data_IF_181385052843
#
_entry.id   IF_181385052843
#
_cell.length_a   1.000
_cell.length_b   1.000
_cell.length_c   1.000
_cell.angle_alpha   90.00
_cell.angle_beta   90.00
_cell.angle_gamma   90.00
#
_symmetry.space_group_name_H-M   'P 1'
#
loop_
_entity.id
_entity.type
_entity.pdbx_description
1 polymer ?
#
# COMPACT_ATOMS: atom_id res chain seq x y z
N UNK A 1 -18.45 9.77 -0.03
CA UNK A 1 -17.50 9.62 -0.79
C UNK A 1 -16.82 8.50 0.67
N UNK A 2 -16.52 7.12 -0.14
CA UNK A 2 -16.76 5.79 0.90
C UNK A 2 -15.06 6.31 1.28
N UNK A 3 -14.68 6.38 2.89
CA UNK A 3 -13.45 6.38 3.53
C UNK A 3 -12.80 5.22 3.11
N UNK A 4 -11.11 5.17 2.60
CA UNK A 4 -10.05 4.30 2.68
C UNK A 4 -9.08 4.40 3.39
N UNK A 5 -8.97 3.42 4.17
CA UNK A 5 -7.71 3.27 4.59
C UNK A 5 -6.30 3.66 3.86
N UNK A 6 -5.08 4.21 4.04
CA UNK A 6 -4.10 4.32 3.58
C UNK A 6 -2.92 3.60 4.72
N UNK A 7 -2.37 3.00 3.78
CA UNK A 7 -1.28 2.53 4.54
C UNK A 7 0.28 2.70 3.68
N UNK A 8 1.25 3.20 4.40
CA UNK A 8 2.62 3.58 3.21
C UNK A 8 3.68 3.17 4.06
N UNK A 9 4.81 2.69 3.23
CA UNK A 9 6.30 2.42 3.80
C UNK A 9 7.31 3.33 3.11
N UNK A 10 6.36 4.54 2.16
CA UNK A 10 7.66 5.59 1.98
C UNK A 10 8.51 4.78 0.54
N UNK A 11 8.02 3.77 -0.06
CA UNK A 11 8.33 3.25 -0.98
C UNK A 11 7.24 2.89 -2.10
N UNK A 12 6.06 2.40 -1.05
CA UNK A 12 5.06 2.29 -2.08
C UNK A 12 3.62 2.54 -1.14
N UNK A 13 2.70 2.10 -1.49
CA UNK A 13 1.69 2.47 -0.37
C UNK A 13 0.19 1.26 -1.08
N UNK A 14 -0.41 1.05 -0.07
CA UNK A 14 -2.21 -0.07 -0.14
C UNK A 14 -3.31 1.10 0.20
N UNK A 15 -3.80 1.29 -0.22
CA UNK A 15 -5.63 1.61 -0.01
C UNK A 15 -6.06 0.29 0.80
N UNK A 16 -7.07 0.61 1.81
CA UNK A 16 -7.78 -0.84 2.21
C UNK A 16 -9.66 -0.17 2.40
N UNK A 17 -10.07 -1.03 1.49
CA UNK A 17 -11.94 -0.76 1.94
C UNK A 17 -11.96 -2.14 3.39
N UNK A 18 -12.42 -1.42 4.03
CA UNK A 18 -12.97 -2.37 5.49
C UNK A 18 -11.95 -3.41 5.25
N UNK A 19 -11.98 -4.50 5.02
CA UNK A 19 -11.02 -5.80 5.41
C UNK A 19 -10.40 -5.91 4.27
N UNK A 20 -10.40 -5.56 2.81
CA UNK A 20 -10.11 -5.56 1.91
C UNK A 20 -9.09 -4.60 1.25
N UNK A 21 -7.77 -5.15 0.95
CA UNK A 21 -6.83 -4.02 0.56
C UNK A 21 -7.33 -4.32 -1.04
N UNK A 22 -8.01 -3.04 -2.34
CA UNK A 22 -8.49 -2.63 -3.12
C UNK A 22 -7.31 -2.20 -3.82
N UNK A 23 -6.19 -1.48 -3.28
CA UNK A 23 -4.96 -0.65 -3.98
C UNK A 23 -4.28 -1.21 -3.73
N UNK A 24 -2.52 -1.50 -4.47
CA UNK A 24 -1.37 -1.52 -3.93
C UNK A 24 -0.51 -1.81 -5.50
N UNK A 25 -0.18 -0.65 -5.36
CA UNK A 25 1.13 0.10 -6.76
C UNK A 25 2.68 -0.85 -5.67
N UNK A 26 2.94 -1.23 -6.78
CA UNK A 26 4.48 -2.28 -6.67
C UNK A 26 5.70 -2.51 -7.56
N UNK A 27 7.01 -2.41 -7.60
CA UNK A 27 7.34 -2.14 -5.80
C UNK A 27 7.69 -0.68 -6.00
N UNK A 28 7.01 0.26 -6.39
CA UNK A 28 6.84 1.51 -5.73
C UNK A 28 5.56 2.21 -6.48
N UNK A 29 5.46 3.52 -5.55
CA UNK A 29 4.33 4.51 -5.70
C UNK A 29 3.14 4.50 -7.08
N UNK A 30 4.30 4.78 -8.27
CA UNK A 30 3.97 5.00 -9.93
C UNK A 30 4.33 3.53 -10.44
N UNK A 31 4.45 2.54 -10.00
CA UNK A 31 4.63 0.75 -10.19
C UNK A 31 2.81 0.37 -11.02
N UNK A 32 2.49 0.14 -11.71
CA UNK A 32 1.43 -0.82 -11.64
C UNK A 32 0.65 -1.49 -10.56
N UNK A 33 -0.66 -1.09 -10.14
CA UNK A 33 -1.27 -2.05 -8.78
C UNK A 33 -1.42 -3.20 -9.20
N UNK A 34 -1.43 -3.78 -8.65
CA UNK A 34 -1.33 -5.81 -8.53
C UNK A 34 -2.82 -6.18 -7.77
N UNK A 35 -3.53 -4.81 -7.29
CA UNK A 35 -5.32 -4.99 -6.75
C UNK A 35 -6.00 -4.00 -7.62
N UNK A 36 -6.32 -3.92 -7.89
CA UNK A 36 -7.51 -2.68 -8.74
C UNK A 36 -8.88 -2.91 -8.29
N UNK A 37 -9.46 -3.07 -7.48
CA UNK A 37 -10.87 -3.61 -6.91
C UNK A 37 -11.58 -1.95 -6.78
N UNK A 38 -10.50 -1.20 -6.65
CA UNK A 38 -11.07 0.74 -6.68
C UNK A 38 -11.38 0.81 -8.40
N UNK A 39 -10.98 0.24 -8.86
CA UNK A 39 -11.48 0.94 -10.41
C UNK A 39 -12.43 -0.30 -11.15
N UNK A 40 -12.28 -1.43 -10.87
CA UNK A 40 -13.20 -2.43 -11.47
C UNK A 40 -13.43 -3.74 -10.44
N UNK A 41 -14.67 -3.82 -9.98
CA UNK A 41 -14.78 -5.18 -9.35
C UNK A 41 -14.30 -6.10 -9.19
N UNK A 42 -14.08 -6.41 -10.57
CA UNK A 42 -12.80 -7.95 -10.84
C UNK A 42 -11.47 -7.72 -11.00
N UNK A 43 -11.22 -6.39 -10.29
CA UNK A 43 -9.94 -5.87 -10.59
C UNK A 43 -8.36 -6.37 -9.53
N UNK A 44 -9.34 -7.53 -8.98
CA UNK A 44 -8.35 -8.03 -7.53
C UNK A 44 -8.13 -7.36 -6.55
N UNK A 45 -8.08 -8.09 -5.32
CA UNK A 45 -7.89 -8.17 -3.95
C UNK A 45 -7.43 -8.77 -2.78
N UNK A 46 -7.09 -8.09 -1.83
CA UNK A 46 -7.09 -8.85 -0.60
C UNK A 46 -7.63 -9.11 0.64
N UNK A 47 -8.57 -9.66 0.57
CA UNK A 47 -9.63 -9.81 1.35
C UNK A 47 -9.78 -10.41 2.59
N UNK A 48 -10.05 -10.51 3.63
CA UNK A 48 -10.34 -11.13 4.90
C UNK A 48 -11.99 -11.15 5.25
N UNK A 49 -12.98 -11.72 5.12
CA UNK A 49 -14.22 -12.15 5.64
C UNK A 49 -14.58 -13.31 6.43
N UNK A 50 -15.63 -13.16 7.26
CA UNK A 50 -16.24 -14.44 8.50
C UNK A 50 -16.43 -15.63 6.97
N UNK A 51 -16.34 -16.75 7.26
CA UNK A 51 -16.86 -17.85 6.29
C UNK A 51 -18.04 -18.52 7.06
N UNK A 52 -19.34 -18.08 6.09
CA UNK A 52 -20.71 -18.42 6.78
C UNK A 52 -21.37 -17.94 7.79
N UNK A 53 -20.86 -16.72 8.17
CA UNK A 53 -21.62 -15.81 9.07
C UNK A 53 -21.58 -14.26 8.62
N UNK A 54 -22.91 -13.66 9.52
CA UNK A 54 -23.36 -12.59 8.76
C UNK A 54 -22.46 -11.39 9.55
N UNK A 55 -22.21 -10.34 8.82
CA UNK A 55 -20.88 -9.36 9.21
C UNK A 55 -21.96 -8.29 9.90
N UNK A 56 -22.67 -8.35 11.46
CA UNK A 56 -22.97 -7.30 12.17
C UNK A 56 -22.18 -5.88 12.00
N UNK A 57 -21.00 -5.83 12.06
CA UNK A 57 -20.29 -4.50 12.02
C UNK A 57 -18.70 -4.65 11.80
N UNK A 58 -18.36 -3.32 11.24
CA UNK A 58 -16.94 -3.40 10.73
C UNK A 58 -16.65 -1.85 11.30
N UNK A 59 -15.23 -2.05 11.81
CA UNK A 59 -14.63 -0.38 12.27
C UNK A 59 -13.46 -0.60 12.12
N UNK A 60 -12.95 0.60 11.61
CA UNK A 60 -11.47 0.52 11.00
C UNK A 60 -10.69 1.93 11.91
N UNK A 61 -9.72 1.55 12.29
CA UNK A 61 -8.85 3.05 13.22
C UNK A 61 -7.06 3.31 12.72
N UNK A 62 -6.89 3.61 12.88
CA UNK A 62 -5.05 4.34 12.86
C UNK A 62 -4.69 3.65 14.54
N UNK A 63 -4.46 2.77 14.74
CA UNK A 63 -3.80 2.20 15.78
C UNK A 63 -2.31 2.86 16.17
N UNK A 64 -1.62 3.08 14.61
CA UNK A 64 -0.24 3.83 15.04
C UNK A 64 -0.69 4.81 13.64
N UNK A 65 0.75 5.75 13.40
CA UNK A 65 0.29 6.10 12.21
C UNK A 65 0.71 5.57 11.23
N UNK A 66 -0.58 5.50 10.13
CA UNK A 66 0.02 4.44 8.98
C UNK A 66 -0.09 2.67 8.95
N UNK A 67 -0.39 2.47 10.32
CA UNK A 67 -0.75 1.25 10.83
C UNK A 67 -2.40 1.13 11.24
N UNK A 68 -3.22 0.32 10.40
CA UNK A 68 -4.82 0.56 10.66
C UNK A 68 -4.65 -1.26 10.82
N UNK A 69 -5.80 -0.71 11.81
CA UNK A 69 -6.51 -1.66 12.28
C UNK A 69 -8.40 -2.09 12.07
N UNK A 70 -8.43 -3.13 12.00
CA UNK A 70 -9.63 -3.52 11.38
C UNK A 70 -10.26 -4.60 11.98
N UNK A 71 -11.50 -4.33 12.52
CA UNK A 71 -12.23 -5.30 13.88
C UNK A 71 -13.62 -5.98 12.88
N UNK A 72 -13.74 -7.00 12.43
CA UNK A 72 -15.12 -7.55 12.00
C UNK A 72 -15.62 -7.90 12.75
N UNK A 73 -17.42 -7.55 13.21
CA UNK A 73 -17.80 -8.40 14.65
C UNK A 73 -19.17 -9.22 13.36
N UNK A 74 -19.22 -10.49 14.52
CA UNK A 74 -20.03 -11.31 13.97
C UNK A 74 -20.97 -11.62 14.90
N UNK A 75 -22.13 -12.70 14.84
CA UNK A 75 -22.49 -13.32 16.39
C UNK A 75 -22.07 -13.81 17.07
N UNK A 76 -20.64 -15.08 16.01
CA UNK A 76 -19.94 -15.45 16.84
C UNK A 76 -18.67 -15.56 17.35
N UNK A 77 -18.26 -14.17 17.15
CA UNK A 77 -17.08 -13.93 17.80
C UNK A 77 -16.22 -12.57 16.53
N UNK A 78 -15.29 -12.29 17.19
CA UNK A 78 -14.83 -11.39 16.09
C UNK A 78 -13.84 -11.35 15.50
N UNK A 79 -13.13 -10.93 14.39
CA UNK A 79 -11.60 -10.82 13.39
C UNK A 79 -10.92 -9.68 13.55
N UNK A 80 -9.83 -9.41 14.17
CA UNK A 80 -8.70 -8.44 14.43
C UNK A 80 -7.73 -8.82 13.62
N UNK A 81 -8.11 -7.74 12.32
CA UNK A 81 -6.86 -7.32 11.23
C UNK A 81 -6.11 -6.53 11.48
N UNK A 82 -4.67 -6.04 11.51
CA UNK A 82 -3.69 -5.05 12.03
C UNK A 82 -2.69 -5.15 10.24
N UNK A 83 -2.92 -4.37 9.96
CA UNK A 83 -2.37 -4.07 8.25
C UNK A 83 -1.07 -2.92 8.49
N UNK A 84 -0.12 -3.17 7.29
CA UNK A 84 0.93 -2.40 7.40
C UNK A 84 1.89 -2.73 5.85
N UNK A 85 2.76 -1.93 5.77
CA UNK A 85 3.79 -1.99 4.49
C UNK A 85 5.10 -1.74 5.68
N UNK A 86 5.81 -3.32 5.69
CA UNK A 86 7.46 -3.20 6.08
C UNK A 86 8.19 -2.14 5.93
N UNK A 87 9.40 -1.10 6.33
CA UNK A 87 9.56 -0.42 5.91
C UNK A 87 10.79 -1.49 4.99
N UNK A 88 11.10 -0.44 3.63
CA UNK A 88 12.33 -0.98 2.81
C UNK A 88 11.64 -2.41 1.66
N UNK A 89 10.49 -3.03 2.15
CA UNK A 89 10.39 -4.19 1.41
C UNK A 89 9.10 -3.57 0.71
N UNK A 90 8.55 -4.51 -0.35
CA UNK A 90 7.57 -5.22 -1.16
C UNK A 90 6.93 -5.76 -1.03
N UNK A 91 6.10 -5.75 0.53
CA UNK A 91 5.62 -7.01 1.16
C UNK A 91 4.12 -5.70 1.60
N UNK A 92 3.11 -6.61 1.86
CA UNK A 92 1.82 -5.98 2.75
C UNK A 92 1.70 -7.17 3.69
N UNK A 93 1.84 -7.25 4.78
CA UNK A 93 1.82 -7.63 6.23
C UNK A 93 0.69 -7.64 7.01
N UNK A 94 -0.56 -8.18 7.11
CA UNK A 94 -1.58 -8.28 7.73
C UNK A 94 -2.06 -9.25 8.95
N UNK A 95 -2.01 -8.79 10.10
CA UNK A 95 -1.63 -9.47 11.50
C UNK A 95 -3.16 -9.96 11.99
N UNK A 96 -3.35 -11.41 11.92
CA UNK A 96 -4.90 -11.39 11.99
C UNK A 96 -4.63 -12.36 13.51
N UNK A 97 -6.17 -12.04 14.23
CA UNK A 97 -6.55 -12.28 15.29
C UNK A 97 -7.94 -12.87 15.45
N UNK A 98 -8.17 -13.86 15.10
CA UNK A 98 -9.86 -14.59 14.90
C UNK A 98 -10.23 -15.38 15.91
N UNK A 99 -11.40 -15.07 16.51
CA UNK A 99 -12.38 -16.25 17.38
C UNK A 99 -12.91 -16.87 16.40
N UNK A 100 -13.17 -16.83 15.26
CA UNK A 100 -14.20 -17.48 14.24
C UNK A 100 -13.48 -18.37 12.67
N UNK A 101 -13.75 -19.01 12.04
CA UNK A 101 -13.27 -19.08 10.88
C UNK A 101 -13.63 -18.32 9.95
N UNK A 102 -13.05 -18.02 9.22
CA UNK A 102 -12.47 -16.97 7.91
C UNK A 102 -12.34 -17.41 6.57
N UNK A 103 -12.18 -16.74 5.93
CA UNK A 103 -11.93 -16.98 4.20
C UNK A 103 -11.09 -15.39 3.91
N UNK A 104 -9.94 -16.07 3.15
CA UNK A 104 -9.18 -15.38 2.41
C UNK A 104 -9.64 -15.33 1.03
N UNK A 105 -9.12 -14.13 0.34
CA UNK A 105 -9.62 -14.26 -0.78
C UNK A 105 -8.32 -13.22 -1.61
N UNK A 106 -7.44 -13.95 -1.98
CA UNK A 106 -6.19 -13.33 -2.64
C UNK A 106 -6.33 -13.33 -3.92
N UNK A 107 -6.41 -12.57 -4.67
CA UNK A 107 -6.71 -12.07 -6.02
C UNK A 107 -5.93 -11.07 -6.63
N UNK A 108 -4.56 -11.33 -7.00
CA UNK A 108 -3.54 -10.49 -7.68
C UNK A 108 -4.47 -10.32 -8.88
N UNK A 109 -3.84 -9.17 -9.49
CA UNK A 109 -4.31 -8.75 -10.93
C UNK A 109 -2.85 -8.04 -11.70
N UNK A 110 -2.25 -8.34 -12.56
CA UNK A 110 -1.09 -7.38 -13.11
C UNK A 110 -1.26 -6.23 -14.20
N UNK A 111 -0.72 -5.24 -13.95
CA UNK A 111 -0.91 -4.35 -14.94
C UNK A 111 -2.57 -3.25 -15.55
N UNK A 112 -2.83 -3.62 -13.67
CA UNK A 112 -4.05 -2.26 -13.26
C UNK A 112 -5.12 -3.49 -14.32
N UNK A 113 -4.89 -4.88 -14.02
CA UNK A 113 -5.79 -6.00 -14.54
C UNK A 113 -5.70 -6.33 -16.33
N UNK A 114 -5.24 -5.82 -16.83
CA UNK A 114 -4.90 -6.47 -17.89
C UNK A 114 -4.40 -8.15 -18.16
N UNK A 115 -3.42 -8.23 -17.33
CA UNK A 115 -3.14 -9.56 -17.09
C UNK A 115 -3.38 -10.24 -16.07
N UNK A 116 -3.89 -11.65 -16.08
CA UNK A 116 -4.34 -12.54 -15.19
C UNK A 116 -3.35 -13.11 -15.03
N UNK A 117 -2.87 -13.68 -13.70
CA UNK A 117 -1.66 -14.73 -13.65
C UNK A 117 -1.53 -15.47 -14.02
N UNK A 118 -0.62 -16.29 -14.48
CA UNK A 118 -0.17 -17.48 -14.29
C UNK A 118 -0.17 -18.09 -12.80
N UNK A 119 -0.91 -19.32 -12.05
CA UNK A 119 -1.06 -19.84 -10.58
C UNK A 119 -0.35 -20.99 -10.58
N UNK A 120 0.48 -20.93 -9.83
CA UNK A 120 1.18 -21.80 -9.13
C UNK A 120 1.37 -21.99 -7.61
N UNK A 121 0.61 -22.90 -6.78
CA UNK A 121 0.21 -22.69 -5.42
C UNK A 121 -0.47 -21.54 -5.52
N UNK A 122 0.61 -20.69 -4.11
CA UNK A 122 -0.33 -19.54 -3.91
C UNK A 122 1.29 -18.74 -4.73
N UNK A 123 1.37 -18.79 -5.50
CA UNK A 123 2.34 -17.83 -6.44
C UNK A 123 2.08 -17.55 -7.52
N UNK A 124 1.54 -16.20 -7.56
CA UNK A 124 0.91 -15.75 -9.25
C UNK A 124 1.94 -14.71 -9.99
N UNK A 125 2.60 -15.61 -11.00
CA UNK A 125 3.63 -14.71 -12.24
C UNK A 125 2.98 -14.39 -12.87
N UNK A 126 3.29 -12.94 -13.18
CA UNK A 126 2.84 -12.10 -14.46
C UNK A 126 3.27 -12.78 -15.85
N UNK A 127 2.39 -13.18 -16.56
CA UNK A 127 2.45 -13.91 -18.17
C UNK A 127 3.44 -13.13 -19.13
N UNK A 128 3.87 -11.52 -18.36
CA UNK A 128 4.17 -10.50 -19.72
C UNK A 128 5.17 -10.22 -19.02
N UNK A 129 5.88 -10.25 -17.61
CA UNK A 129 7.29 -9.95 -17.30
C UNK A 129 7.91 -10.82 -16.33
N UNK A 130 8.69 -10.94 -15.61
CA UNK A 130 9.53 -11.48 -14.77
C UNK A 130 8.88 -12.04 -13.41
N UNK A 131 8.15 -10.03 -13.09
CA UNK A 131 7.43 -10.29 -11.57
C UNK A 131 6.55 -11.38 -11.43
N UNK A 132 6.73 -11.47 -9.98
CA UNK A 132 5.38 -11.81 -9.13
C UNK A 132 5.20 -11.79 -7.86
N UNK A 133 3.79 -12.52 -7.45
CA UNK A 133 3.53 -12.17 -5.68
C UNK A 133 2.97 -13.13 -5.76
N UNK A 134 3.10 -12.87 -4.07
CA UNK A 134 2.41 -14.63 -3.58
C UNK A 134 1.94 -14.30 -2.28
N UNK A 135 1.10 -15.43 -1.97
CA UNK A 135 0.03 -15.51 -0.98
C UNK A 135 1.05 -15.97 -0.12
N UNK A 136 1.70 -15.80 1.02
CA UNK A 136 2.02 -16.59 2.31
C UNK A 136 1.82 -16.36 3.70
N UNK A 137 1.65 -17.27 4.25
CA UNK A 137 1.25 -17.21 5.83
C UNK A 137 2.32 -18.04 7.11
N UNK A 138 1.89 -17.62 8.03
CA UNK A 138 2.56 -18.25 9.37
C UNK A 138 1.51 -17.85 10.58
N UNK A 139 0.31 -19.21 10.40
CA UNK A 139 -0.73 -18.81 11.10
C UNK A 139 -0.96 -20.22 11.98
N UNK A 140 -1.36 -20.21 13.20
CA UNK A 140 -1.63 -21.23 14.02
C UNK A 140 -2.67 -22.00 14.00
N UNK A 141 -3.62 -21.55 13.28
CA UNK A 141 -4.96 -22.64 13.40
C UNK A 141 -4.88 -23.30 11.64
N UNK A 142 -5.88 -23.93 11.46
CA UNK A 142 -6.10 -25.07 10.03
C UNK A 142 -5.80 -24.09 8.82
N UNK A 143 -5.76 -24.18 7.78
CA UNK A 143 -5.40 -23.55 6.49
C UNK A 143 -6.22 -24.54 5.42
N UNK A 144 -6.98 -24.29 4.76
CA UNK A 144 -7.36 -25.17 3.49
C UNK A 144 -7.32 -24.14 2.10
N UNK A 145 -6.68 -24.65 1.39
CA UNK A 145 -6.81 -23.90 0.03
C UNK A 145 -8.44 -24.51 -0.62
N UNK A 146 -9.17 -23.45 -0.62
CA UNK A 146 -10.40 -23.87 -1.42
C UNK A 146 -10.77 -23.28 -2.85
N UNK A 147 -9.57 -22.71 -3.77
CA UNK A 147 -10.04 -22.35 -5.03
C UNK A 147 -8.54 -21.54 -4.99
N UNK A 148 -8.61 -21.24 -6.35
CA UNK A 148 -7.44 -20.45 -7.62
C UNK A 148 -7.03 -18.91 -6.37
N UNK A 149 -7.60 -18.14 -5.97
CA UNK A 149 -7.50 -17.02 -5.45
C UNK A 149 -8.45 -17.49 -3.51
N UNK A 150 -8.63 -18.79 -3.18
CA UNK A 150 -9.35 -18.99 -2.01
C UNK A 150 -8.88 -19.52 -1.07
N UNK A 151 -8.93 -19.47 -0.02
CA UNK A 151 -7.95 -20.02 1.29
C UNK A 151 -9.46 -19.68 2.76
N UNK A 152 -9.63 -20.61 3.19
CA UNK A 152 -10.56 -20.58 4.27
C UNK A 152 -9.34 -21.30 5.71
N UNK A 153 -9.94 -20.34 6.75
CA UNK A 153 -8.51 -20.71 7.59
C UNK A 153 -9.55 -20.71 8.82
N UNK A 154 -9.12 -21.47 9.72
CA UNK A 154 -9.76 -21.50 11.38
C UNK A 154 -9.66 -20.53 11.80
N UNK A 155 -10.30 -20.70 13.55
CA UNK A 155 -9.82 -19.97 14.25
C UNK A 155 -9.18 -19.66 14.76
N UNK A 156 -7.98 -18.74 15.10
CA UNK A 156 -6.67 -18.57 15.61
C UNK A 156 -5.58 -17.16 15.56
N UNK A 157 -4.25 -16.95 15.16
CA UNK A 157 -3.61 -15.97 15.08
C UNK A 157 -2.48 -15.97 14.67
N UNK A 158 -2.09 -15.15 13.47
CA UNK A 158 -0.63 -15.38 12.48
C UNK A 158 -0.68 -14.23 11.64
N UNK A 159 0.41 -14.55 10.53
CA UNK A 159 0.64 -13.24 9.56
C UNK A 159 0.21 -13.71 8.23
N UNK A 160 -0.53 -12.74 7.53
CA UNK A 160 -1.23 -13.30 6.25
C UNK A 160 -0.13 -12.18 5.42
N UNK A 161 0.38 -12.02 3.86
CA UNK A 161 1.86 -11.85 3.80
C UNK A 161 1.35 -11.50 2.11
N UNK A 162 1.42 -10.79 1.63
CA UNK A 162 1.13 -10.22 -0.04
C UNK A 162 2.97 -10.14 -0.11
N UNK A 163 2.81 -11.32 -0.66
CA UNK A 163 4.99 -10.50 -1.34
C UNK A 163 5.37 -10.48 -2.47
N UNK A 164 5.57 -9.43 -3.18
CA UNK A 164 6.15 -9.36 -4.06
C UNK A 164 7.44 -8.80 -4.49
N UNK A 165 7.76 -9.83 -5.43
CA UNK A 165 9.36 -9.86 -5.77
C UNK A 165 9.33 -9.38 -7.62
N UNK A 166 10.66 -8.24 -8.47
CA UNK A 166 10.55 -7.81 -9.12
C UNK A 166 10.57 -8.97 -10.30
N UNK A 167 11.24 -10.13 -9.98
CA UNK A 167 12.09 -11.33 -10.77
C UNK A 167 11.66 -12.91 -9.80
N UNK A 168 11.20 -13.64 -10.34
CA UNK A 168 10.21 -14.88 -10.09
C UNK A 168 11.88 -15.84 -9.52
N UNK A 169 12.77 -15.70 -9.99
CA UNK A 169 13.72 -16.02 -9.67
C UNK A 169 14.06 -15.80 -8.46
N UNK A 170 14.14 -15.07 -8.16
CA UNK A 170 14.65 -13.72 -6.88
C UNK A 170 13.67 -13.73 -5.69
N UNK A 171 14.09 -13.51 -4.55
CA UNK A 171 13.56 -13.36 -2.69
C UNK A 171 13.28 -14.50 -2.53
N UNK A 172 11.67 -14.34 -1.48
CA UNK A 172 11.08 -15.82 -0.87
C UNK A 172 11.00 -16.99 -1.82
N UNK A 173 11.18 -17.25 -3.42
CA UNK A 173 10.98 -17.73 -4.35
C UNK A 173 12.18 -18.44 -4.81
N UNK A 174 12.80 -17.93 -4.35
CA UNK A 174 14.27 -18.40 -5.04
C UNK A 174 14.80 -19.90 -4.09
N UNK A 175 15.09 -20.87 -4.13
CA UNK A 175 15.80 -22.07 -3.70
C UNK A 175 16.55 -21.78 -2.00
N UNK A 176 17.18 -20.40 -2.40
CA UNK A 176 17.91 -19.75 -1.44
C UNK A 176 17.18 -19.09 -0.50
N UNK A 177 15.80 -18.48 -0.80
CA UNK A 177 14.86 -17.66 -0.02
C UNK A 177 13.81 -18.19 0.41
N UNK A 178 13.38 -19.76 0.23
CA UNK A 178 12.82 -20.51 0.82
C UNK A 178 13.41 -20.88 2.28
N UNK A 179 14.26 -21.05 2.27
CA UNK A 179 15.26 -21.07 3.83
C UNK A 179 15.64 -19.99 4.46
N UNK A 180 15.10 -18.82 4.46
CA UNK A 180 14.80 -17.69 5.12
C UNK A 180 13.53 -17.65 5.55
N UNK A 181 13.57 -18.41 7.29
CA UNK A 181 12.54 -17.99 7.83
C UNK A 181 12.13 -16.44 7.62
N UNK A 182 11.39 -15.91 7.15
CA UNK A 182 10.76 -14.70 7.01
C UNK A 182 10.70 -13.92 8.41
N UNK A 183 11.10 -13.33 8.99
CA UNK A 183 10.96 -12.65 10.26
C UNK A 183 10.22 -11.55 10.52
N UNK A 184 8.60 -11.95 9.85
CA UNK A 184 7.69 -10.73 9.84
C UNK A 184 7.30 -10.19 10.67
N UNK A 185 7.09 -11.14 11.90
CA UNK A 185 6.89 -10.45 13.33
C UNK A 185 8.00 -9.25 13.46
N UNK A 186 9.13 -9.35 13.17
CA UNK A 186 10.54 -8.61 13.46
C UNK A 186 10.37 -7.33 12.49
N UNK A 187 10.17 -7.49 11.29
CA UNK A 187 9.42 -6.25 10.24
C UNK A 187 8.07 -5.68 10.75
N UNK A 188 7.50 -6.26 11.22
CA UNK A 188 6.25 -5.67 11.96
C UNK A 188 6.25 -5.08 12.97
N UNK A 189 7.04 -5.31 13.86
CA UNK A 189 7.70 -4.22 14.97
C UNK A 189 8.36 -3.43 14.68
N UNK A 190 9.39 -3.52 14.47
CA UNK A 190 10.48 -2.43 13.60
C UNK A 190 8.96 -1.23 12.82
N UNK A 191 8.48 -1.65 11.95
CA UNK A 191 7.52 -0.65 11.38
C UNK A 191 6.55 0.26 12.20
N UNK A 192 5.79 -0.77 13.13
CA UNK A 192 5.22 -0.07 14.01
C UNK A 192 6.18 1.61 15.00
N UNK A 193 7.54 0.67 15.06
CA UNK A 193 8.50 1.66 16.55
C UNK A 193 8.67 2.60 15.34
N UNK A 194 9.06 2.71 13.72
CA UNK A 194 9.16 3.78 13.21
C UNK A 194 7.99 4.46 13.62
N UNK A 195 6.98 4.35 12.83
CA UNK A 195 5.68 5.05 12.81
C UNK A 195 5.25 5.64 14.34
N UNK A 196 5.32 5.19 15.30
CA UNK A 196 5.48 5.32 16.83
C UNK A 196 6.52 6.70 16.91
N UNK A 197 7.46 6.48 16.17
CA UNK A 197 8.75 7.65 16.87
C UNK A 197 8.86 9.34 15.81
N UNK A 198 7.34 8.59 14.80
CA UNK A 198 6.99 10.07 14.56
C UNK A 198 6.63 10.60 15.19
N UNK A 199 7.18 11.66 15.75
CA UNK A 199 6.57 12.92 17.18
C UNK A 199 5.60 14.42 16.35
N UNK A 200 4.82 13.67 15.93
CA UNK A 200 3.67 15.15 15.63
C UNK A 200 2.90 15.74 16.94
N UNK A 201 3.40 16.64 17.29
CA UNK A 201 3.10 18.05 18.12
C UNK A 201 1.12 17.98 18.01
N UNK A 202 0.53 17.96 19.52
CA UNK A 202 -1.00 18.11 19.81
C UNK A 202 -0.96 19.76 19.16
N UNK A 203 -1.86 20.05 18.59
CA UNK A 203 -3.01 20.94 17.95
C UNK A 203 -4.07 21.45 19.03
N UNK A 204 -4.33 22.40 19.05
CA UNK A 204 -5.73 22.74 20.13
C UNK A 204 -6.83 22.51 19.25
N UNK A 205 -6.82 22.54 18.11
CA UNK A 205 -8.38 22.64 17.22
C UNK A 205 -7.87 20.91 16.17
N UNK A 206 -8.86 20.54 15.76
CA UNK A 206 -8.89 19.45 14.78
C UNK A 206 -7.09 18.51 15.24
N UNK A 207 -7.15 18.69 16.21
CA UNK A 207 -6.14 17.11 16.26
C UNK A 207 -5.44 15.85 15.63
N UNK A 208 -6.69 15.41 15.53
CA UNK A 208 -7.18 14.16 14.96
C UNK A 208 -7.10 13.90 13.46
N UNK A 209 -7.37 15.26 12.76
CA UNK A 209 -7.42 15.60 11.35
C UNK A 209 -6.21 16.07 11.13
N UNK A 210 -5.38 16.99 11.81
CA UNK A 210 -4.20 17.91 11.70
C UNK A 210 -2.88 16.23 11.80
N UNK A 211 -3.39 15.71 12.87
CA UNK A 211 -2.12 14.50 12.63
C UNK A 211 -2.27 13.53 11.60
N UNK A 212 -3.54 13.13 11.36
CA UNK A 212 -4.14 12.60 10.14
C UNK A 212 -3.51 13.42 8.85
N UNK A 213 -3.69 14.20 8.81
CA UNK A 213 -3.16 14.95 7.52
C UNK A 213 -1.19 15.31 7.25
N UNK A 214 -0.49 15.25 8.37
CA UNK A 214 0.58 14.80 8.27
C UNK A 214 1.00 13.49 8.42
N UNK A 215 0.58 12.34 8.74
CA UNK A 215 0.67 11.42 8.59
C UNK A 215 0.68 11.11 7.07
N UNK A 216 -0.42 11.60 6.60
CA UNK A 216 -0.81 10.76 4.94
C UNK A 216 0.55 11.55 3.80
N UNK A 217 1.01 13.26 4.57
CA UNK A 217 1.83 14.20 3.76
C UNK A 217 3.42 13.31 4.09
N UNK A 218 3.45 12.61 4.94
CA UNK A 218 4.84 11.89 5.71
C UNK A 218 4.85 10.85 4.68
N UNK A 219 4.05 9.66 4.64
CA UNK A 219 3.56 8.58 4.41
C UNK A 219 3.71 9.20 2.43
N UNK A 220 3.04 9.74 1.75
CA UNK A 220 3.60 10.13 0.58
C UNK A 220 4.79 10.43 0.26
N UNK A 221 6.12 10.68 0.58
CA UNK A 221 6.76 11.13 0.29
C UNK A 221 7.71 9.62 0.01
N UNK A 222 8.34 9.80 -0.95
CA UNK A 222 9.24 8.58 -2.20
C UNK A 222 10.46 8.62 -1.20
N UNK A 223 10.65 8.02 -0.16
CA UNK A 223 12.21 7.90 0.59
C UNK A 223 13.45 7.73 0.23
N UNK A 224 13.94 6.87 -1.57
CA UNK A 224 14.93 6.80 -1.97
C UNK A 224 15.20 8.67 -2.78
N UNK A 225 14.04 9.24 -3.00
CA UNK A 225 14.43 10.26 -4.19
C UNK A 225 14.01 11.40 -3.08
N UNK A 226 13.04 11.59 -2.22
CA UNK A 226 12.29 12.39 -2.02
C UNK A 226 11.30 13.26 -2.51
N UNK A 227 10.85 12.54 -3.77
CA UNK A 227 9.63 12.71 -4.85
C UNK A 227 8.08 12.46 -3.97
N UNK A 228 7.42 13.46 -3.98
CA UNK A 228 6.09 13.38 -3.52
C UNK A 228 4.93 13.14 -4.44
N UNK A 229 4.03 12.10 -3.94
CA UNK A 229 3.45 11.39 -4.80
C UNK A 229 2.08 12.75 -4.35
N UNK A 230 1.45 13.12 -5.30
CA UNK A 230 0.10 14.36 -5.31
C UNK A 230 -1.23 13.62 -4.64
N UNK A 231 -1.18 11.80 -5.31
CA UNK A 231 -2.49 10.82 -3.94
C UNK A 231 -1.52 9.52 -4.09
N UNK A 232 -1.85 8.77 -4.04
CA UNK A 232 -1.71 7.49 -3.64
C UNK A 232 -2.40 6.47 -4.75
N UNK A 233 -3.62 7.17 -5.62
CA UNK A 233 -4.47 6.64 -6.67
C UNK A 233 -3.94 7.41 -7.92
N UNK A 234 -3.80 6.37 -9.05
CA UNK A 234 -4.00 7.22 -10.02
C UNK A 234 -5.20 7.92 -10.67
N UNK A 235 -4.98 8.61 -11.69
CA UNK A 235 -6.25 9.62 -12.24
C UNK A 235 -7.41 8.73 -12.74
N UNK A 236 -8.22 9.00 -12.59
CA UNK A 236 -9.43 9.35 -14.11
C UNK A 236 -9.32 10.27 -14.58
N UNK A 237 -9.89 10.07 -15.93
CA UNK A 237 -10.12 11.07 -17.29
C UNK A 237 -11.29 12.69 -16.34
N UNK A 238 -10.58 13.91 -16.15
CA UNK A 238 -11.43 14.50 -15.93
C UNK A 238 -13.02 15.01 -16.39
N UNK A 239 -13.05 14.46 -17.30
CA UNK A 239 -13.89 14.19 -18.05
C UNK A 239 -14.04 12.89 -19.12
N UNK A 240 -14.82 11.69 -18.94
CA UNK A 240 -15.30 10.41 -19.90
C UNK A 240 -15.08 10.36 -21.04
N UNK A 241 -13.95 9.91 -21.59
CA UNK A 241 -13.68 10.13 -22.75
C UNK A 241 -12.29 11.34 -23.39
N UNK A 242 -12.62 11.86 -22.16
CA UNK A 242 -11.22 13.23 -21.83
C UNK A 242 -9.45 12.41 -22.43
N UNK A 243 -9.11 13.38 -22.16
CA UNK A 243 -7.75 13.38 -22.97
C UNK A 243 -6.59 13.63 -22.03
N UNK A 244 -7.30 14.35 -20.80
CA UNK A 244 -6.48 14.73 -19.31
C UNK A 244 -6.70 13.75 -18.30
N UNK A 245 -5.23 13.05 -18.64
CA UNK A 245 -5.47 11.73 -17.44
C UNK A 245 -3.87 11.58 -16.85
N UNK A 246 -3.36 12.45 -16.16
CA UNK A 246 -2.18 12.53 -15.30
C UNK A 246 -2.04 11.98 -13.86
N UNK A 247 -1.53 11.07 -14.04
CA UNK A 247 -1.48 10.05 -12.60
C UNK A 247 -1.16 11.52 -11.50
N UNK A 248 -2.05 10.34 -10.83
CA UNK A 248 -1.61 11.17 -9.13
C UNK A 248 -0.38 10.34 -8.21
N UNK A 249 -0.20 9.74 -8.73
CA UNK A 249 0.95 8.59 -8.26
C UNK A 249 2.33 9.68 -8.81
N UNK A 250 2.47 10.53 -9.71
CA UNK A 250 3.32 11.49 -9.78
C UNK A 250 4.14 12.50 -8.88
N UNK A 251 5.11 13.18 -9.07
CA UNK A 251 5.63 14.29 -8.15
C UNK A 251 5.24 15.45 -8.98
N UNK A 252 4.00 16.16 -8.35
CA UNK A 252 3.78 17.83 -9.03
C UNK A 252 4.53 18.37 -8.49
N UNK A 253 4.71 19.45 -9.26
CA UNK A 253 5.66 20.53 -8.51
C UNK A 253 5.27 21.15 -7.43
N UNK A 254 4.06 21.56 -7.84
CA UNK A 254 2.87 22.69 -6.96
C UNK A 254 2.35 21.86 -5.77
N UNK A 255 2.26 20.64 -6.10
CA UNK A 255 1.87 19.89 -4.29
C UNK A 255 2.60 19.36 -3.72
N UNK A 256 4.16 19.05 -4.02
CA UNK A 256 5.40 18.88 -3.74
C UNK A 256 5.60 20.06 -3.05
N UNK A 257 5.79 21.00 -3.63
CA UNK A 257 6.26 22.73 -2.96
C UNK A 257 4.95 22.94 -1.91
N UNK A 258 3.17 22.47 -1.76
CA UNK A 258 2.88 22.59 -0.82
C UNK A 258 3.16 22.04 0.51
N UNK A 259 2.91 20.60 -0.49
CA UNK A 259 3.55 19.74 1.00
C UNK A 259 5.24 19.68 1.69
N UNK A 260 5.64 20.61 1.63
CA UNK A 260 7.19 20.84 1.98
C UNK A 260 6.96 22.06 2.91
N UNK A 261 6.29 23.32 2.69
CA UNK A 261 5.83 24.20 3.00
C UNK A 261 4.72 23.82 4.12
N UNK A 262 3.86 22.80 4.40
CA UNK A 262 3.12 22.89 5.35
C UNK A 262 3.94 21.51 6.34
N UNK A 263 4.48 20.87 5.98
CA UNK A 263 5.64 20.04 6.65
C UNK A 263 6.72 21.29 7.66
N UNK A 264 6.78 22.02 7.03
CA UNK A 264 8.18 22.87 7.32
C UNK A 264 7.65 23.78 8.57
N UNK A 265 6.50 23.70 8.19
CA UNK A 265 5.32 24.76 9.89
C UNK A 265 5.19 23.94 10.48
N UNK A 266 4.73 22.54 10.47
CA UNK A 266 4.68 21.39 11.56
C UNK A 266 5.89 20.97 11.97
N UNK A 267 6.57 21.54 11.83
CA UNK A 267 8.37 21.42 12.00
C UNK A 267 9.30 20.23 12.31
N UNK A 268 8.66 19.08 10.54
CA UNK A 268 9.45 18.54 9.71
C UNK A 268 10.35 19.15 9.02
N UNK A 269 11.15 19.30 8.95
CA UNK A 269 12.65 19.84 8.71
C UNK A 269 12.88 19.16 7.79
N UNK A 270 13.27 17.85 8.21
CA UNK A 270 14.41 16.95 7.88
C UNK A 270 13.24 16.84 6.22
N UNK A 271 12.28 16.13 6.70
CA UNK A 271 11.18 15.23 5.57
C UNK A 271 10.82 16.77 4.39
N UNK A 272 10.53 17.91 4.87
CA UNK A 272 10.45 19.36 3.62
C UNK A 272 11.67 19.12 3.13
N UNK A 273 13.29 19.52 3.42
CA UNK A 273 14.28 19.66 3.35
C UNK A 273 14.63 18.70 2.11
N UNK A 274 14.18 17.21 2.17
CA UNK A 274 14.15 16.39 1.22
C UNK A 274 12.97 16.12 0.46
N UNK A 275 12.16 17.14 0.22
CA UNK A 275 11.09 17.20 -0.83
C UNK A 275 11.83 18.58 -1.71
N UNK A 276 12.27 19.53 -0.87
CA UNK A 276 13.02 20.75 -1.70
C UNK A 276 14.36 19.98 -2.63
N UNK A 277 15.02 19.12 -2.02
CA UNK A 277 16.17 18.99 -2.59
C UNK A 277 16.11 17.98 -3.74
N UNK A 278 14.71 17.40 -4.03
CA UNK A 278 14.04 16.86 -5.17
C UNK A 278 13.82 17.82 -6.20
N UNK A 279 12.98 18.89 -5.48
CA UNK A 279 12.69 19.88 -6.74
C UNK A 279 13.94 20.63 -7.35
N UNK A 280 14.87 20.96 -6.31
CA UNK A 280 15.63 21.77 -6.86
C UNK A 280 16.70 20.81 -7.55
N UNK A 281 17.12 19.35 -7.36
CA UNK A 281 17.25 18.66 -8.84
C UNK A 281 16.70 18.43 -10.34
N UNK A 282 15.46 18.77 -10.27
CA UNK A 282 15.31 18.51 -11.71
C UNK A 282 15.39 20.44 -12.43
N UNK A 283 15.77 21.01 -11.85
CA UNK A 283 15.63 23.13 -12.46
C UNK A 283 16.95 22.32 -13.37
N UNK A 284 16.28 23.23 -14.54
CA UNK A 284 16.85 23.56 -15.85
C UNK A 284 17.34 24.71 -15.40
N UNK A 285 18.81 25.16 -15.42
CA UNK A 285 19.41 26.26 -15.31
C UNK A 285 19.49 27.04 -16.88
N UNK A 286 19.37 26.58 -17.67
CA UNK A 286 19.67 27.38 -19.26
C UNK A 286 18.50 27.37 -19.92
N UNK A 287 17.06 27.32 -19.37
CA UNK A 287 15.53 27.35 -19.73
C UNK A 287 14.67 27.52 -18.71
N UNK A 288 13.01 26.96 -18.99
CA UNK A 288 12.43 27.50 -17.77
C UNK A 288 12.49 26.14 -16.77
N UNK A 289 12.51 26.50 -15.84
CA UNK A 289 12.73 26.00 -14.48
C UNK A 289 12.49 24.95 -14.51
N UNK A 290 11.64 24.54 -14.89
CA UNK A 290 10.64 23.38 -15.22
C UNK A 290 10.19 22.85 -16.43
N UNK A 291 10.62 21.70 -17.09
CA UNK A 291 10.02 21.76 -18.25
C UNK A 291 8.40 21.10 -18.33
N UNK A 292 8.21 20.42 -17.20
CA UNK A 292 7.21 19.60 -17.27
C UNK A 292 6.23 19.79 -16.03
N UNK A 293 5.12 19.95 -15.87
CA UNK A 293 4.42 20.04 -14.33
C UNK A 293 4.87 18.98 -13.32
N UNK A 294 4.50 18.12 -14.14
CA UNK A 294 5.47 16.93 -13.17
C UNK A 294 6.16 16.02 -13.07
N UNK A 295 7.48 15.03 -12.85
CA UNK A 295 7.82 14.13 -12.67
C UNK A 295 7.95 12.50 -12.09
N UNK A 296 8.65 12.00 -12.69
CA UNK A 296 8.15 10.59 -12.02
C UNK A 296 8.94 10.66 -10.42
N UNK A 297 8.59 9.68 -9.54
CA UNK A 297 8.65 9.84 -8.01
C UNK A 297 10.50 9.81 -7.92
N UNK A 298 10.98 8.91 -8.94
CA UNK A 298 12.67 9.31 -9.09
C UNK A 298 13.32 10.79 -10.07
N UNK A 299 12.53 11.29 -10.20
CA UNK A 299 12.94 12.54 -11.02
C UNK A 299 13.07 12.88 -12.58
N UNK A 300 12.65 11.69 -13.01
CA UNK A 300 12.60 11.47 -14.72
C UNK A 300 11.52 11.51 -15.46
N UNK A 301 11.80 12.11 -16.55
CA UNK A 301 10.62 12.84 -17.37
C UNK A 301 9.48 11.68 -17.56
N UNK A 302 8.34 12.32 -17.01
CA UNK A 302 7.19 11.43 -17.03
C UNK A 302 6.88 10.93 -18.09
N UNK A 303 5.89 9.46 -17.97
CA UNK A 303 5.72 8.81 -19.53
C UNK A 303 4.49 9.63 -19.97
N UNK A 304 4.15 8.62 -21.27
CA UNK A 304 2.62 9.46 -21.83
C UNK A 304 1.78 9.90 -20.80
N UNK A 305 0.66 10.57 -21.29
CA UNK A 305 -0.46 10.28 -20.41
C UNK A 305 -0.92 8.88 -21.33
N UNK A 306 -1.94 9.10 -20.10
CA UNK A 306 -2.44 7.24 -20.60
C UNK A 306 -3.81 7.30 -20.59
#
# INVERSE_FOLDING_TARGET
MKTLGFISNQITSALIDLSSIVWFPVPKFDSPSVFTRLLDEDGGEFSILPEGQEIIAVKQEYVYPLVIMTVIRTKQGEINITDLIPLGETVIIRKVESEIPFKVVFRPRFYYSLYKPIIGGSKFVNPRGRDCIAFLYDFSGKVKRSGNYVWNFSNGKGYLIANYASDVKHGVFSERGSTLNAMYERSFENTINYWKSTDVKDVKSFNDLYKASIYTMLGSIYAPSGGVVAAPTTSLPEVEGGKRNWDYRFAWIRDSSIIAEALLEAGFIVEARRIINFLLSLINFSSKPFYYPLYTIEGTIPPPER
#
